data_IF_312010904367
#
_entry.id   IF_312010904367
#
_cell.length_a   1.000
_cell.length_b   1.000
_cell.length_c   1.000
_cell.angle_alpha   90.00
_cell.angle_beta   90.00
_cell.angle_gamma   90.00
#
_symmetry.space_group_name_H-M   'P 1'
#
loop_
_entity.id
_entity.type
_entity.pdbx_description
1 polymer ?
#
# COMPACT_ATOMS: atom_id res chain seq x y z
N UNK A 1 -8.08 33.30 -15.69
CA UNK A 1 -9.42 34.24 -14.47
C UNK A 1 -8.35 32.43 -13.42
N UNK A 2 -7.46 33.03 -12.98
CA UNK A 2 -7.09 33.18 -11.84
C UNK A 2 -7.74 32.97 -10.53
N UNK A 3 -7.18 32.29 -9.45
CA UNK A 3 -7.33 31.36 -8.34
C UNK A 3 -7.34 31.88 -7.18
N UNK A 4 -7.76 31.67 -6.15
CA UNK A 4 -7.06 31.41 -4.89
C UNK A 4 -6.77 30.41 -3.74
N UNK A 5 -5.66 29.71 -3.71
CA UNK A 5 -5.41 29.49 -1.76
C UNK A 5 -6.20 27.85 -1.51
N UNK A 6 -5.11 26.93 -1.92
CA UNK A 6 -4.01 26.61 -1.47
C UNK A 6 -3.85 27.55 0.26
N UNK A 7 -4.69 27.70 0.79
CA UNK A 7 -4.12 28.04 2.51
C UNK A 7 -4.10 27.26 3.54
N UNK A 8 -2.55 26.83 3.39
CA UNK A 8 -1.79 26.65 4.62
C UNK A 8 -2.39 27.34 5.78
N UNK A 9 -3.26 26.67 6.51
CA UNK A 9 -3.35 27.38 8.33
C UNK A 9 -2.94 26.68 9.13
N UNK A 10 -2.26 27.11 9.63
CA UNK A 10 -1.59 27.13 11.17
C UNK A 10 -2.07 26.47 12.41
N UNK A 11 -1.24 25.14 12.68
CA UNK A 11 -1.90 24.68 14.18
C UNK A 11 -0.59 25.40 14.94
N UNK A 12 -1.76 26.22 15.14
CA UNK A 12 -0.33 26.74 16.96
C UNK A 12 -1.33 26.41 17.64
N UNK A 13 0.18 25.71 18.41
CA UNK A 13 -0.11 24.89 19.47
C UNK A 13 -0.31 26.32 20.78
N UNK A 14 -0.93 27.00 21.58
CA UNK A 14 -0.52 27.86 22.24
C UNK A 14 -0.03 27.06 23.92
N UNK A 15 0.95 27.33 23.91
CA UNK A 15 1.66 27.50 24.84
C UNK A 15 1.67 26.58 26.44
N UNK A 16 2.88 26.48 27.01
CA UNK A 16 4.10 26.41 27.38
C UNK A 16 4.88 25.65 27.83
N UNK A 17 6.50 25.56 27.46
CA UNK A 17 7.44 26.25 27.76
C UNK A 17 9.11 26.21 27.22
N UNK A 18 9.76 26.72 26.96
CA UNK A 18 11.14 26.51 26.00
C UNK A 18 12.32 26.53 27.35
N UNK A 19 13.48 25.89 26.92
CA UNK A 19 13.89 24.86 28.03
C UNK A 19 15.70 25.97 28.50
N UNK A 20 16.07 25.83 29.35
CA UNK A 20 17.19 27.07 29.94
C UNK A 20 18.47 25.64 30.90
N UNK A 21 19.58 25.80 30.33
CA UNK A 21 20.69 25.40 30.65
C UNK A 21 21.30 24.49 31.64
N UNK A 22 22.23 23.48 31.49
CA UNK A 22 23.34 23.27 32.14
C UNK A 22 23.98 23.42 33.88
N UNK A 23 23.81 22.40 34.58
CA UNK A 23 24.83 22.39 35.78
C UNK A 23 25.18 22.95 36.77
N UNK A 24 26.23 22.55 38.06
CA UNK A 24 26.22 21.51 38.41
C UNK A 24 26.06 21.33 40.28
N UNK A 25 25.74 19.97 41.36
CA UNK A 25 26.48 19.91 42.92
C UNK A 25 25.63 20.65 43.80
N UNK A 26 25.47 20.17 44.71
CA UNK A 26 25.86 18.90 46.03
C UNK A 26 25.08 19.20 47.10
N UNK A 27 24.94 18.49 48.37
CA UNK A 27 25.53 16.67 48.84
C UNK A 27 24.13 16.44 49.31
N UNK A 28 24.17 15.21 48.96
CA UNK A 28 23.46 13.89 49.98
C UNK A 28 23.57 14.04 51.77
N UNK A 29 22.90 13.74 52.20
CA UNK A 29 23.31 12.28 52.85
C UNK A 29 21.97 11.54 53.33
N UNK A 30 21.89 10.23 53.09
CA UNK A 30 22.50 9.19 53.84
C UNK A 30 22.33 8.14 53.84
N UNK A 31 22.41 6.45 54.10
CA UNK A 31 21.97 5.61 54.86
C UNK A 31 21.57 4.39 53.65
N UNK A 32 21.52 3.47 53.65
CA UNK A 32 22.33 2.07 53.69
C UNK A 32 22.28 0.47 52.96
N UNK A 33 22.66 -0.13 53.09
CA UNK A 33 22.96 -1.58 52.65
C UNK A 33 22.08 -2.35 51.91
N UNK A 34 22.24 -3.56 51.48
CA UNK A 34 23.61 -4.53 51.44
C UNK A 34 23.39 -5.14 50.07
N UNK A 35 24.29 -5.93 49.93
CA UNK A 35 25.22 -7.17 49.61
C UNK A 35 24.08 -7.84 48.20
N UNK A 36 24.43 -8.79 47.84
CA UNK A 36 25.77 -9.24 46.84
C UNK A 36 25.35 -10.37 45.83
N UNK A 37 26.18 -10.12 44.87
CA UNK A 37 26.12 -11.12 43.70
C UNK A 37 26.77 -12.60 44.14
N UNK A 38 27.18 -13.39 43.15
CA UNK A 38 27.59 -13.53 41.96
C UNK A 38 27.13 -15.27 40.96
N UNK A 39 27.53 -15.10 39.45
CA UNK A 39 28.52 -15.98 38.89
C UNK A 39 27.84 -17.18 38.34
N UNK A 40 28.10 -17.83 37.20
CA UNK A 40 29.19 -17.61 35.87
C UNK A 40 28.60 -18.27 34.75
N UNK A 41 29.18 -17.52 33.64
CA UNK A 41 30.34 -17.90 32.54
C UNK A 41 30.50 -19.72 32.38
N UNK A 42 30.38 -19.86 31.05
CA UNK A 42 30.95 -20.89 30.76
C UNK A 42 31.30 -20.53 29.29
N UNK A 43 32.54 -20.61 28.38
CA UNK A 43 33.51 -20.87 27.23
C UNK A 43 33.21 -21.84 26.46
N UNK A 44 33.33 -22.15 25.02
CA UNK A 44 34.38 -22.69 24.10
C UNK A 44 33.59 -22.92 22.96
N UNK A 45 34.97 -22.97 22.12
CA UNK A 45 35.87 -23.14 20.82
C UNK A 45 35.27 -23.28 19.70
N UNK A 46 35.79 -22.21 18.67
CA UNK A 46 36.38 -22.50 17.28
C UNK A 46 37.60 -22.78 16.87
N UNK A 47 38.12 -23.56 15.49
CA UNK A 47 39.09 -23.48 15.07
C UNK A 47 39.24 -22.48 13.82
N UNK A 48 40.90 -21.95 12.92
CA UNK A 48 41.03 -21.26 12.15
C UNK A 48 41.11 -22.31 10.64
N UNK A 49 41.05 -21.07 9.94
CA UNK A 49 41.25 -21.09 8.26
C UNK A 49 41.15 -20.47 7.82
N UNK A 50 42.73 -20.34 6.95
CA UNK A 50 43.87 -19.32 6.11
C UNK A 50 43.01 -18.86 4.54
N UNK A 51 43.05 -17.55 4.46
CA UNK A 51 42.29 -17.33 3.11
C UNK A 51 43.74 -17.30 1.57
N UNK A 52 43.10 -17.99 0.73
CA UNK A 52 43.96 -17.39 -0.69
C UNK A 52 44.03 -16.44 -1.20
N UNK A 53 45.67 -16.24 -1.52
CA UNK A 53 46.01 -15.13 -2.11
C UNK A 53 45.81 -14.71 -3.66
N UNK A 54 45.44 -13.53 -4.24
CA UNK A 54 45.32 -12.93 -5.50
C UNK A 54 45.74 -13.51 -7.00
N UNK A 55 44.90 -13.41 -7.70
CA UNK A 55 45.14 -13.97 -9.72
C UNK A 55 45.81 -12.47 -10.16
N UNK A 56 46.83 -12.43 -11.09
CA UNK A 56 46.77 -11.01 -11.66
C UNK A 56 46.04 -10.95 -13.27
N UNK A 57 45.88 -9.73 -13.22
CA UNK A 57 45.55 -9.88 -14.84
C UNK A 57 47.02 -9.63 -16.08
N UNK A 58 46.56 -9.62 -17.19
CA UNK A 58 47.95 -9.18 -18.33
C UNK A 58 46.93 -8.35 -19.39
N UNK A 59 48.18 -7.07 -19.44
CA UNK A 59 48.16 -6.01 -19.94
C UNK A 59 47.86 -5.98 -21.45
N UNK A 60 47.28 -4.84 -21.94
CA UNK A 60 47.19 -4.28 -23.23
C UNK A 60 48.47 -4.13 -23.82
N UNK A 61 48.45 -4.52 -25.61
CA UNK A 61 49.10 -3.79 -26.28
C UNK A 61 48.94 -3.54 -27.66
N UNK A 62 48.63 -2.39 -28.26
CA UNK A 62 48.19 -1.61 -29.57
C UNK A 62 48.92 -1.45 -30.29
N UNK A 63 49.45 -2.03 -31.61
CA UNK A 63 50.06 -0.45 -32.48
C UNK A 63 48.86 0.10 -33.66
N UNK A 64 49.02 1.28 -33.79
CA UNK A 64 48.49 1.37 -35.45
C UNK A 64 50.01 2.23 -36.04
N UNK A 65 49.92 2.56 -36.96
CA UNK A 65 49.03 2.86 -38.66
C UNK A 65 49.61 2.35 -39.28
N UNK A 66 48.91 2.32 -40.64
CA UNK A 66 48.76 3.08 -42.13
C UNK A 66 47.90 2.96 -43.07
N UNK A 67 47.58 4.09 -43.73
CA UNK A 67 46.27 4.46 -44.43
C UNK A 67 47.17 4.35 -46.50
N UNK A 68 46.21 4.30 -47.36
CA UNK A 68 44.56 4.80 -47.56
C UNK A 68 44.14 4.49 -48.86
N UNK A 69 42.76 4.66 -48.70
CA UNK A 69 41.87 4.84 -49.86
C UNK A 69 41.40 3.71 -50.46
N UNK A 70 39.84 3.81 -50.49
CA UNK A 70 38.89 3.88 -51.61
C UNK A 70 37.34 3.95 -50.95
N UNK A 71 36.53 4.60 -51.84
CA UNK A 71 35.27 5.00 -51.70
C UNK A 71 34.20 4.04 -51.76
N UNK A 72 34.29 3.32 -50.60
CA UNK A 72 32.89 2.64 -50.37
C UNK A 72 32.68 2.39 -48.97
N UNK A 73 33.38 3.62 -48.20
CA UNK A 73 32.94 3.55 -46.98
C UNK A 73 32.32 4.71 -45.86
N UNK A 74 31.28 5.17 -46.62
CA UNK A 74 30.12 6.28 -45.82
C UNK A 74 29.26 5.47 -44.85
N UNK A 75 28.72 4.31 -45.56
CA UNK A 75 27.69 3.96 -44.76
C UNK A 75 27.74 3.04 -43.61
N UNK A 76 29.03 2.54 -43.15
CA UNK A 76 29.14 1.47 -42.35
C UNK A 76 30.35 2.34 -41.30
N UNK A 77 30.54 3.83 -41.70
CA UNK A 77 31.46 4.37 -40.40
C UNK A 77 30.43 4.98 -38.95
N UNK A 78 29.23 5.05 -39.60
CA UNK A 78 28.08 5.35 -38.40
C UNK A 78 28.26 4.77 -37.28
N UNK A 79 28.12 3.28 -37.30
CA UNK A 79 28.41 2.17 -36.38
C UNK A 79 29.18 2.25 -35.64
N UNK A 80 30.75 2.51 -35.40
CA UNK A 80 31.72 2.57 -34.92
C UNK A 80 31.69 4.17 -33.94
N UNK A 81 30.68 5.01 -33.70
CA UNK A 81 31.13 6.14 -32.95
C UNK A 81 30.00 5.86 -31.71
N UNK A 82 28.75 4.95 -31.74
CA UNK A 82 27.50 5.08 -30.98
C UNK A 82 28.03 4.96 -29.34
N UNK A 83 29.01 4.23 -29.13
CA UNK A 83 28.96 4.38 -27.68
C UNK A 83 30.03 6.00 -27.20
N UNK A 84 30.06 6.74 -27.57
CA UNK A 84 30.68 8.21 -27.19
C UNK A 84 30.24 9.35 -27.70
N UNK A 85 29.25 9.49 -27.77
CA UNK A 85 27.96 10.35 -27.81
C UNK A 85 27.44 10.74 -26.44
N UNK A 86 27.25 12.32 -25.91
CA UNK A 86 27.01 12.43 -24.51
C UNK A 86 25.35 12.74 -24.98
N UNK A 87 24.43 12.01 -23.59
CA UNK A 87 22.87 11.67 -23.47
C UNK A 87 21.90 12.64 -24.48
N UNK A 88 22.54 13.87 -24.34
CA UNK A 88 21.60 14.86 -24.77
C UNK A 88 21.62 15.49 -26.29
N UNK A 89 22.42 14.17 -26.81
CA UNK A 89 22.53 14.99 -28.39
C UNK A 89 21.66 13.30 -29.26
N UNK A 90 21.28 12.06 -28.35
CA UNK A 90 20.46 10.98 -29.05
C UNK A 90 19.13 11.76 -29.06
N UNK A 91 18.55 12.87 -28.63
CA UNK A 91 17.01 13.12 -28.64
C UNK A 91 16.67 13.65 -30.29
N UNK A 92 17.35 14.13 -30.51
CA UNK A 92 17.09 15.00 -32.20
C UNK A 92 17.00 13.97 -33.40
N UNK A 93 17.29 12.60 -33.28
CA UNK A 93 17.32 12.06 -34.61
C UNK A 93 16.02 10.51 -34.50
N UNK A 94 15.56 10.48 -33.34
CA UNK A 94 14.56 9.82 -33.31
C UNK A 94 13.27 10.14 -33.36
N UNK A 95 12.61 10.33 -34.53
CA UNK A 95 11.53 11.04 -34.76
C UNK A 95 9.99 10.30 -34.26
N UNK A 96 9.56 10.03 -33.43
CA UNK A 96 8.18 9.95 -33.15
C UNK A 96 8.43 7.89 -32.73
N UNK A 97 8.34 6.99 -31.77
CA UNK A 97 7.88 6.16 -31.49
C UNK A 97 7.93 5.95 -29.75
N UNK A 98 6.11 5.83 -29.01
CA UNK A 98 6.19 5.17 -27.58
C UNK A 98 7.53 5.45 -27.31
N UNK A 99 7.71 6.07 -25.84
CA UNK A 99 8.28 5.35 -24.81
C UNK A 99 7.53 5.34 -23.56
N UNK A 100 6.91 4.78 -22.77
CA UNK A 100 6.50 5.33 -21.84
C UNK A 100 7.12 6.33 -20.66
N UNK A 101 6.65 6.90 -20.06
CA UNK A 101 7.05 8.23 -19.72
C UNK A 101 7.68 7.78 -18.07
N UNK A 102 8.76 8.24 -17.46
CA UNK A 102 9.56 7.36 -16.26
C UNK A 102 8.67 7.72 -15.06
N UNK A 103 8.73 6.74 -14.65
CA UNK A 103 7.76 6.52 -13.38
C UNK A 103 8.73 7.28 -12.69
N UNK A 104 7.50 8.41 -11.93
CA UNK A 104 8.46 9.86 -10.94
C UNK A 104 9.19 9.38 -9.87
N UNK A 105 10.31 9.22 -9.87
CA UNK A 105 11.00 9.68 -8.50
C UNK A 105 10.51 9.69 -7.32
N UNK A 106 9.85 9.20 -6.42
CA UNK A 106 9.00 9.43 -5.30
C UNK A 106 9.45 10.50 -4.55
N UNK A 107 8.34 11.27 -4.39
CA UNK A 107 8.67 12.82 -4.04
C UNK A 107 9.00 13.11 -2.47
N UNK A 108 9.36 13.43 -2.45
CA UNK A 108 10.20 13.25 -1.02
C UNK A 108 9.63 14.64 -0.59
N UNK A 109 8.40 14.69 -0.40
CA UNK A 109 7.50 15.77 0.18
C UNK A 109 6.12 15.32 -0.18
N UNK A 110 5.52 14.29 0.56
CA UNK A 110 4.22 14.30 0.47
C UNK A 110 3.88 14.83 1.50
N UNK A 111 3.87 16.44 1.89
CA UNK A 111 2.38 16.93 2.44
C UNK A 111 1.22 16.23 2.57
N UNK A 112 1.35 15.42 3.59
CA UNK A 112 -0.41 15.11 4.21
C UNK A 112 -1.75 16.32 4.07
N UNK A 113 -2.08 16.47 3.05
CA UNK A 113 -3.11 17.37 2.64
C UNK A 113 -4.38 16.23 3.13
N UNK A 114 -5.35 16.72 4.29
CA UNK A 114 -5.94 16.37 5.32
C UNK A 114 -7.16 16.33 4.18
N UNK A 115 -7.89 15.09 4.32
CA UNK A 115 -9.19 14.50 3.61
C UNK A 115 -9.58 16.34 3.23
N UNK A 116 -9.87 16.87 2.59
CA UNK A 116 -11.02 17.52 1.51
C UNK A 116 -12.03 16.88 1.89
N UNK A 117 -12.95 17.05 3.15
CA UNK A 117 -14.21 16.34 3.49
C UNK A 117 -14.22 15.86 2.40
N UNK A 118 -14.61 14.32 2.24
CA UNK A 118 -15.07 13.98 0.88
C UNK A 118 -16.27 13.90 1.25
N UNK A 119 -17.08 14.95 0.00
CA UNK A 119 -18.17 14.45 -0.31
C UNK A 119 -18.31 13.30 -0.67
N UNK A 120 -19.97 12.50 0.24
CA UNK A 120 -20.40 11.19 -0.13
C UNK A 120 -19.98 10.57 -1.46
N UNK A 121 -19.89 11.08 -2.78
CA UNK A 121 -19.61 10.50 -3.64
C UNK A 121 -17.69 10.13 -4.10
N UNK A 122 -17.09 10.62 -3.13
CA UNK A 122 -15.80 10.29 -3.57
C UNK A 122 -14.80 9.12 -3.01
N UNK A 123 -15.51 8.43 -1.94
CA UNK A 123 -15.27 7.18 -1.11
C UNK A 123 -15.63 5.80 -1.89
N UNK A 124 -15.29 4.97 -2.25
CA UNK A 124 -15.70 3.57 -2.60
C UNK A 124 -15.17 2.39 -1.81
N UNK A 125 -16.33 1.63 -1.71
CA UNK A 125 -15.29 0.45 -1.29
C UNK A 125 -16.09 -0.59 -2.17
N UNK A 126 -14.60 -1.47 -2.17
CA UNK A 126 -14.43 -2.47 -3.06
C UNK A 126 -14.29 -4.17 -2.54
N UNK A 127 -15.25 -5.17 -2.67
CA UNK A 127 -15.10 -6.21 -2.00
C UNK A 127 -14.59 -7.54 -3.14
N UNK A 128 -13.28 -7.58 -2.72
CA UNK A 128 -12.17 -8.41 -3.48
C UNK A 128 -12.52 -10.19 -3.28
N UNK A 129 -13.17 -10.94 -4.13
CA UNK A 129 -13.50 -12.23 -4.60
C UNK A 129 -13.64 -12.69 -2.99
N UNK A 130 -14.38 -12.58 -2.16
CA UNK A 130 -14.80 -12.90 -0.80
C UNK A 130 -15.89 -14.23 -0.75
N UNK A 131 -15.33 -15.31 -1.99
CA UNK A 131 -15.91 -16.37 -2.25
C UNK A 131 -16.13 -17.23 -1.48
N UNK A 132 -17.39 -18.28 -1.21
CA UNK A 132 -17.28 -19.57 -0.90
C UNK A 132 -16.59 -20.83 -0.47
N UNK A 133 -16.02 -21.07 -1.76
CA UNK A 133 -14.75 -22.15 -1.66
C UNK A 133 -13.31 -21.47 -1.36
N UNK A 134 -13.33 -20.18 -1.05
CA UNK A 134 -11.74 -19.91 -0.22
C UNK A 134 -12.09 -20.53 1.22
N UNK A 135 -13.28 -20.62 1.93
CA UNK A 135 -13.40 -20.35 3.82
C UNK A 135 -12.30 -21.40 3.58
N UNK A 136 -11.97 -23.04 3.44
CA UNK A 136 -11.36 -23.85 4.29
C UNK A 136 -10.01 -23.61 3.83
N UNK A 137 -9.48 -22.89 3.17
CA UNK A 137 -8.08 -22.34 2.84
C UNK A 137 -7.54 -21.12 2.62
N UNK A 138 -8.23 -20.24 3.17
CA UNK A 138 -7.87 -18.51 3.71
C UNK A 138 -7.72 -19.04 4.96
N UNK A 139 -6.38 -18.15 5.50
CA UNK A 139 -6.14 -18.32 6.73
C UNK A 139 -7.23 -17.23 7.74
N UNK A 140 -7.94 -17.60 8.44
CA UNK A 140 -8.96 -16.88 9.26
C UNK A 140 -9.85 -16.00 8.60
N UNK A 141 -9.92 -16.97 7.73
CA UNK A 141 -11.60 -16.60 6.70
C UNK A 141 -12.91 -15.38 7.64
N UNK A 142 -12.98 -16.26 8.53
CA UNK A 142 -14.41 -15.84 9.23
C UNK A 142 -14.32 -14.41 9.94
N UNK A 143 -12.87 -14.16 10.13
CA UNK A 143 -12.32 -12.85 10.71
C UNK A 143 -12.77 -11.31 9.36
N UNK A 144 -12.42 -12.11 8.20
CA UNK A 144 -12.48 -10.93 6.70
C UNK A 144 -14.19 -10.80 6.50
N UNK A 145 -14.52 -11.80 6.95
CA UNK A 145 -16.35 -11.74 6.60
C UNK A 145 -16.50 -10.86 7.70
N UNK A 146 -16.24 -10.83 9.08
CA UNK A 146 -16.49 -9.85 10.12
C UNK A 146 -16.25 -8.59 9.85
N UNK A 147 -14.92 -8.39 9.20
CA UNK A 147 -14.55 -7.41 8.73
C UNK A 147 -15.49 -6.55 7.63
N UNK A 148 -15.64 -7.24 6.40
CA UNK A 148 -16.10 -6.79 5.26
C UNK A 148 -17.40 -6.54 5.88
N UNK A 149 -18.34 -7.08 6.32
CA UNK A 149 -19.68 -6.83 7.23
C UNK A 149 -19.95 -5.91 7.55
N UNK A 150 -18.80 -4.93 8.66
CA UNK A 150 -18.65 -3.98 9.40
C UNK A 150 -18.91 -2.98 8.12
N UNK A 151 -17.81 -2.85 7.63
CA UNK A 151 -17.29 -2.38 6.35
C UNK A 151 -18.88 -1.89 5.47
N UNK A 152 -19.45 -2.88 4.48
CA UNK A 152 -20.61 -2.75 4.33
C UNK A 152 -21.87 -2.25 4.89
N UNK A 153 -21.99 -2.44 6.49
CA UNK A 153 -23.17 -1.46 7.10
C UNK A 153 -22.64 -0.44 7.43
N UNK A 154 -21.50 0.13 7.43
CA UNK A 154 -21.51 1.31 7.74
C UNK A 154 -21.11 1.88 5.91
N UNK A 155 -21.13 1.46 4.50
CA UNK A 155 -21.55 1.90 3.62
C UNK A 155 -22.87 2.89 3.56
N UNK A 156 -23.19 2.14 3.83
CA UNK A 156 -25.42 2.87 3.72
C UNK A 156 -25.06 4.22 4.04
N UNK A 157 -24.81 4.08 5.77
CA UNK A 157 -25.30 5.68 5.96
C UNK A 157 -23.96 6.46 5.74
N UNK A 158 -23.35 6.23 5.73
CA UNK A 158 -21.94 6.69 4.52
C UNK A 158 -22.38 6.94 3.43
N UNK A 159 -23.34 6.66 2.90
CA UNK A 159 -23.39 6.46 0.99
C UNK A 159 -22.10 6.47 0.35
N UNK A 160 -21.38 5.52 0.86
CA UNK A 160 -20.47 4.87 -0.02
C UNK A 160 -20.56 3.79 -1.07
N UNK A 161 -20.55 3.69 -2.45
CA UNK A 161 -20.41 2.72 -3.47
C UNK A 161 -20.30 1.68 -3.12
N UNK A 162 -20.38 0.51 -3.84
CA UNK A 162 -19.82 -0.81 -3.30
C UNK A 162 -19.71 -1.58 -4.61
N UNK A 163 -18.59 -2.14 -5.20
CA UNK A 163 -18.30 -2.70 -6.40
C UNK A 163 -17.58 -3.96 -5.48
N UNK A 164 -18.21 -5.10 -5.92
CA UNK A 164 -18.19 -6.37 -5.84
C UNK A 164 -17.29 -7.00 -6.93
N UNK A 165 -16.60 -7.83 -6.39
CA UNK A 165 -16.30 -8.82 -7.75
C UNK A 165 -16.16 -10.46 -7.51
N UNK A 166 -16.17 -11.76 -7.95
CA UNK A 166 -15.73 -12.82 -8.21
C UNK A 166 -14.48 -13.44 -8.96
N UNK A 167 -13.40 -14.27 -8.53
CA UNK A 167 -12.88 -14.94 -9.07
C UNK A 167 -13.73 -15.98 -9.70
N UNK A 168 -14.00 -16.54 -11.58
CA UNK A 168 -13.72 -17.78 -11.79
C UNK A 168 -15.71 -18.13 -11.17
N UNK A 169 -16.74 -17.37 -10.42
CA UNK A 169 -17.77 -18.12 -9.94
C UNK A 169 -18.14 -19.44 -10.03
N UNK A 170 -18.12 -20.00 -11.48
CA UNK A 170 -18.52 -21.14 -11.57
C UNK A 170 -17.34 -22.19 -11.16
N UNK A 171 -16.34 -21.79 -10.83
CA UNK A 171 -15.69 -22.87 -10.26
C UNK A 171 -15.22 -22.57 -8.54
N UNK A 172 -15.30 -21.44 -8.40
CA UNK A 172 -15.07 -21.09 -6.75
C UNK A 172 -15.94 -20.22 -5.89
N UNK A 173 -17.08 -20.41 -6.70
CA UNK A 173 -18.12 -20.49 -6.58
C UNK A 173 -19.10 -18.86 -5.76
N UNK A 174 -20.12 -18.78 -5.31
CA UNK A 174 -20.50 -17.26 -5.11
C UNK A 174 -19.82 -16.68 -4.04
N UNK A 175 -19.75 -15.16 -4.08
CA UNK A 175 -19.73 -14.47 -2.56
C UNK A 175 -20.32 -14.88 -1.34
N UNK A 176 -19.71 -15.11 -0.05
CA UNK A 176 -20.30 -15.47 0.74
C UNK A 176 -21.91 -14.79 1.04
N UNK A 177 -22.62 -16.04 1.83
CA UNK A 177 -23.94 -15.61 1.95
C UNK A 177 -24.22 -14.69 3.17
N UNK A 178 -23.25 -14.84 4.15
CA UNK A 178 -23.40 -13.40 5.09
C UNK A 178 -23.22 -12.32 5.11
N UNK A 179 -22.52 -11.96 3.80
CA UNK A 179 -22.67 -10.46 3.02
C UNK A 179 -23.34 -10.27 2.22
N UNK A 180 -24.11 -11.29 1.47
CA UNK A 180 -25.98 -11.34 0.97
C UNK A 180 -26.88 -10.16 0.97
N UNK A 181 -27.12 -10.24 2.20
CA UNK A 181 -28.07 -9.21 3.11
C UNK A 181 -27.93 -7.27 2.73
N UNK A 182 -26.54 -7.20 2.39
CA UNK A 182 -25.53 -6.01 2.64
C UNK A 182 -24.77 -5.56 0.80
N UNK A 183 -24.98 -6.83 0.17
CA UNK A 183 -24.56 -6.85 -1.80
C UNK A 183 -25.54 -6.65 -2.28
N UNK A 184 -27.01 -7.04 -2.31
CA UNK A 184 -28.20 -7.84 -2.75
C UNK A 184 -28.56 -6.23 -3.77
N UNK A 185 -28.17 -5.72 -4.85
CA UNK A 185 -28.67 -4.57 -5.51
C UNK A 185 -29.92 -4.35 -5.44
N UNK A 186 -30.97 -4.96 -5.58
CA UNK A 186 -32.48 -4.88 -4.94
C UNK A 186 -32.67 -4.13 -3.75
N UNK A 187 -31.95 -4.13 -2.44
CA UNK A 187 -32.20 -4.04 -1.61
C UNK A 187 -31.09 -2.89 -0.84
N UNK A 188 -30.21 -2.51 -1.42
CA UNK A 188 -28.82 -2.36 -1.47
C UNK A 188 -28.72 -1.24 -2.33
N UNK A 189 -29.10 0.20 -2.41
CA UNK A 189 -28.12 1.31 -3.57
C UNK A 189 -26.80 1.42 -4.05
N UNK A 190 -26.24 1.22 -2.84
CA UNK A 190 -24.99 1.65 -2.73
C UNK A 190 -24.30 0.60 -3.65
N UNK A 191 -24.74 -0.69 -4.03
CA UNK A 191 -24.23 -1.52 -4.95
C UNK A 191 -24.09 -1.08 -6.22
N UNK A 192 -23.18 -0.76 -6.56
CA UNK A 192 -22.74 -0.04 -8.36
C UNK A 192 -22.69 -2.07 -9.24
N UNK A 193 -22.02 -2.59 -8.57
CA UNK A 193 -21.76 -3.72 -9.98
C UNK A 193 -21.07 -4.99 -9.10
N UNK A 194 -21.84 -5.76 -9.54
CA UNK A 194 -21.58 -7.28 -8.88
C UNK A 194 -20.73 -8.58 -10.12
N UNK A 195 -19.22 -8.38 -10.56
CA UNK A 195 -19.11 -8.79 -11.80
C UNK A 195 -18.37 -10.28 -11.70
N UNK A 196 -18.37 -11.00 -12.36
CA UNK A 196 -17.28 -12.02 -12.36
C UNK A 196 -16.06 -11.95 -12.85
N UNK A 197 -14.85 -12.03 -12.97
CA UNK A 197 -13.75 -12.26 -13.82
C UNK A 197 -13.04 -13.24 -13.59
N UNK A 198 -12.20 -13.35 -14.54
CA UNK A 198 -10.72 -13.69 -14.80
C UNK A 198 -9.36 -13.63 -14.84
N UNK A 199 -9.61 -12.23 -14.69
CA UNK A 199 -8.23 -11.62 -13.92
C UNK A 199 -8.14 -11.23 -12.67
N UNK A 200 -6.89 -11.15 -12.36
CA UNK A 200 -6.86 -11.25 -10.54
C UNK A 200 -7.30 -9.66 -10.64
N UNK A 201 -6.23 -8.98 -10.95
CA UNK A 201 -7.28 -7.35 -10.66
C UNK A 201 -8.82 -7.24 -10.98
N UNK A 202 -9.17 -6.29 -10.06
CA UNK A 202 -10.91 -5.71 -9.96
C UNK A 202 -10.91 -4.92 -11.05
N UNK A 203 -10.13 -4.30 -11.29
CA UNK A 203 -9.72 -3.23 -12.73
C UNK A 203 -10.14 -3.58 -14.20
N UNK A 204 -11.24 -4.44 -14.34
CA UNK A 204 -11.78 -4.82 -15.73
C UNK A 204 -12.21 -3.90 -16.39
N UNK A 205 -12.46 -3.84 -17.73
CA UNK A 205 -12.84 -3.11 -18.34
C UNK A 205 -14.71 -2.55 -17.74
N UNK A 206 -15.31 -3.55 -17.57
CA UNK A 206 -16.34 -3.23 -17.07
C UNK A 206 -16.57 -2.39 -15.93
N UNK A 207 -15.75 -2.68 -15.08
CA UNK A 207 -15.35 -2.41 -13.75
C UNK A 207 -14.91 -0.85 -14.02
N UNK A 208 -13.86 -0.69 -14.15
CA UNK A 208 -13.53 0.63 -15.34
C UNK A 208 -14.78 1.87 -15.54
N UNK A 209 -15.35 1.19 -16.83
CA UNK A 209 -16.34 2.19 -17.09
C UNK A 209 -17.65 2.29 -16.20
N UNK A 210 -17.28 1.88 -14.80
CA UNK A 210 -18.35 2.67 -13.68
C UNK A 210 -17.53 3.26 -12.65
N UNK A 211 -16.02 3.64 -13.29
CA UNK A 211 -15.41 4.90 -12.39
C UNK A 211 -16.10 6.22 -12.79
N UNK A 212 -15.72 7.29 -12.17
CA UNK A 212 -16.36 8.83 -12.24
C UNK A 212 -14.99 9.33 -12.90
N UNK A 213 -15.05 10.27 -13.19
CA UNK A 213 -13.94 10.93 -14.29
C UNK A 213 -12.95 11.70 -13.12
N UNK A 214 -13.31 12.00 -11.85
CA UNK A 214 -12.07 12.33 -11.19
C UNK A 214 -11.86 11.14 -10.22
N UNK A 215 -10.40 11.39 -9.82
CA UNK A 215 -9.60 10.03 -8.95
C UNK A 215 -10.72 9.45 -7.77
N UNK A 216 -10.62 8.31 -7.59
CA UNK A 216 -11.02 7.78 -5.88
C UNK A 216 -10.20 7.28 -4.85
N UNK A 217 -11.04 7.39 -3.86
CA UNK A 217 -10.65 6.73 -2.76
C UNK A 217 -10.94 5.34 -2.69
N UNK A 218 -10.43 4.47 -3.53
CA UNK A 218 -10.47 3.07 -3.34
C UNK A 218 -10.34 2.44 -1.93
N UNK A 219 -11.11 1.75 -1.38
CA UNK A 219 -11.10 1.18 -0.17
C UNK A 219 -11.23 -0.75 -0.58
N UNK A 220 -9.97 -1.79 -0.36
CA UNK A 220 -10.12 -2.95 -0.72
C UNK A 220 -10.17 -3.22 0.46
N UNK A 221 -10.81 -4.78 0.43
CA UNK A 221 -11.35 -6.23 1.68
C UNK A 221 -11.51 -6.75 0.93
N UNK A 222 -11.00 -8.04 0.99
CA UNK A 222 -11.19 -9.67 0.52
C UNK A 222 -9.71 -10.45 0.05
N UNK A 223 -9.64 -11.17 -0.91
CA UNK A 223 -8.80 -11.69 -0.96
C UNK A 223 -8.46 -11.89 -2.52
N UNK A 224 -7.41 -12.35 -2.64
CA UNK A 224 -5.96 -12.94 -2.16
C UNK A 224 -5.11 -11.47 -1.71
N UNK A 225 -4.78 -11.47 -0.90
CA UNK A 225 -4.05 -10.45 -0.21
C UNK A 225 -2.38 -9.95 -1.36
N UNK A 226 -1.94 -10.95 -1.90
CA UNK A 226 -0.82 -10.84 -2.47
C UNK A 226 -0.98 -11.03 -4.23
N UNK A 227 -2.44 -11.22 -4.48
CA UNK A 227 -2.98 -11.76 -5.94
C UNK A 227 -3.89 -10.56 -6.65
N UNK A 228 -4.50 -11.21 -5.99
CA UNK A 228 -6.43 -9.91 -6.42
C UNK A 228 -6.18 -8.07 -5.69
N UNK A 229 -6.27 -8.55 -4.00
CA UNK A 229 -5.80 -7.21 -3.72
C UNK A 229 -4.76 -6.44 -3.66
N UNK A 230 -3.58 -7.03 -4.15
CA UNK A 230 -2.36 -6.90 -4.78
C UNK A 230 -1.71 -5.93 -6.27
N UNK A 231 -3.11 -7.04 -7.13
CA UNK A 231 -2.94 -6.00 -8.24
C UNK A 231 -4.13 -4.99 -8.88
N UNK A 232 -4.89 -5.27 -7.86
CA UNK A 232 -6.31 -4.24 -8.15
C UNK A 232 -5.31 -3.03 -7.16
N UNK A 233 -4.71 -3.08 -6.35
CA UNK A 233 -4.21 -1.97 -5.79
C UNK A 233 -3.11 -0.99 -6.78
N UNK A 234 -2.13 -1.90 -7.36
CA UNK A 234 -1.56 -1.08 -8.29
C UNK A 234 -1.98 -1.14 -9.21
N UNK A 235 -3.28 -1.66 -9.51
CA UNK A 235 -3.90 -0.85 -10.80
C UNK A 235 -4.58 0.40 -10.77
N UNK A 236 -5.23 0.18 -9.43
CA UNK A 236 -6.11 1.78 -8.94
C UNK A 236 -4.78 3.30 -9.12
N UNK A 237 -4.15 2.83 -8.57
CA UNK A 237 -2.70 3.79 -7.74
C UNK A 237 -2.07 4.29 -9.25
N UNK A 238 -1.69 3.20 -10.16
CA UNK A 238 -1.49 3.50 -11.68
C UNK A 238 -2.36 4.79 -12.37
N UNK A 239 -3.73 4.36 -11.84
CA UNK A 239 -5.05 5.07 -13.06
C UNK A 239 -5.01 6.51 -11.67
N UNK A 240 -4.11 6.22 -11.15
CA UNK A 240 -4.43 8.02 -10.20
C UNK A 240 -5.11 7.95 -8.94
N UNK A 241 -5.70 6.64 -8.58
CA UNK A 241 -6.69 6.84 -7.10
C UNK A 241 -5.90 6.52 -5.67
N UNK A 242 -6.22 6.78 -5.01
CA UNK A 242 -5.92 6.73 -3.99
C UNK A 242 -6.60 5.46 -3.16
N UNK A 243 -5.60 5.05 -2.78
CA UNK A 243 -6.06 3.32 -2.07
C UNK A 243 -6.16 3.08 -0.81
N UNK A 244 -6.65 2.50 -0.41
CA UNK A 244 -6.79 2.42 1.50
C UNK A 244 -7.17 0.72 1.77
N UNK A 245 -5.92 -0.34 1.91
CA UNK A 245 -6.21 -1.66 2.11
C UNK A 245 -6.05 -1.49 3.63
N UNK A 246 -7.35 -2.24 3.84
CA UNK A 246 -7.93 -2.44 5.18
C UNK A 246 -7.35 -4.03 5.70
N UNK A 247 -6.28 -3.76 6.62
CA UNK A 247 -5.62 -4.93 7.18
C UNK A 247 -5.90 -5.59 7.94
N UNK A 248 -6.86 -5.49 8.73
CA UNK A 248 -7.93 -6.25 9.59
C UNK A 248 -8.93 -7.16 8.51
N UNK A 249 -9.26 -6.74 7.18
CA UNK A 249 -10.03 -6.75 6.37
C UNK A 249 -9.58 -8.00 5.25
N UNK A 250 -8.16 -8.49 4.64
CA UNK A 250 -7.55 -8.86 3.66
C UNK A 250 -6.81 -10.05 4.14
N UNK A 251 -6.92 -11.50 3.44
CA UNK A 251 -6.17 -12.17 3.70
C UNK A 251 -5.44 -13.28 2.59
N UNK A 252 -4.93 -14.29 2.98
CA UNK A 252 -4.41 -14.99 2.03
C UNK A 252 -4.15 -16.96 2.54
N UNK A 253 -4.19 -17.26 1.51
CA UNK A 253 -4.11 -18.82 2.22
C UNK A 253 -2.37 -18.76 3.15
N UNK A 254 -1.66 -18.41 2.65
CA UNK A 254 -0.16 -18.08 3.60
C UNK A 254 -0.42 -16.93 4.27
N UNK A 255 -0.03 -17.17 5.34
CA UNK A 255 -0.66 -15.72 6.57
C UNK A 255 0.70 -14.69 6.57
N UNK A 256 2.00 -15.45 6.08
CA UNK A 256 3.29 -14.73 5.87
C UNK A 256 2.90 -13.55 4.45
N UNK A 257 2.14 -14.49 3.47
CA UNK A 257 2.30 -13.15 2.02
C UNK A 257 1.30 -12.58 2.66
N UNK A 258 0.76 -12.03 3.69
CA UNK A 258 0.03 -10.95 4.13
C UNK A 258 0.59 -9.87 4.16
N UNK A 259 1.44 -10.42 5.20
CA UNK A 259 3.28 -9.44 5.55
C UNK A 259 3.43 -8.84 4.60
N UNK A 260 3.98 -9.31 3.48
CA UNK A 260 4.79 -9.37 2.25
C UNK A 260 4.08 -8.32 1.27
N UNK A 261 2.76 -8.89 1.76
CA UNK A 261 1.94 -7.64 0.83
C UNK A 261 1.77 -6.60 0.85
N UNK A 262 1.45 -6.05 2.31
CA UNK A 262 0.88 -4.57 2.97
C UNK A 262 2.13 -4.34 2.68
N UNK A 263 3.21 -4.85 2.95
CA UNK A 263 4.47 -3.63 3.15
C UNK A 263 4.72 -3.54 1.81
N UNK A 264 4.68 -4.19 0.76
CA UNK A 264 4.84 -3.84 -0.53
C UNK A 264 4.29 -3.28 -1.27
N UNK A 265 2.64 -2.81 -1.00
CA UNK A 265 1.33 -1.94 -1.06
C UNK A 265 1.62 -0.70 -0.49
N UNK A 266 2.05 -0.64 0.49
CA UNK A 266 2.67 0.56 1.06
C UNK A 266 3.88 1.19 0.89
N UNK A 267 4.82 0.37 0.20
CA UNK A 267 5.72 1.18 -0.60
C UNK A 267 5.90 1.43 -2.06
N UNK A 268 4.46 1.13 -2.32
CA UNK A 268 4.00 1.40 -3.82
C UNK A 268 3.45 2.62 -3.80
N UNK A 269 2.85 3.36 -2.46
CA UNK A 269 1.70 4.15 -1.95
C UNK A 269 0.08 4.40 -1.58
N UNK A 270 -0.03 2.57 -1.55
CA UNK A 270 -0.86 2.51 -0.72
C UNK A 270 -1.20 3.08 0.81
N UNK A 271 -2.27 3.68 1.04
CA UNK A 271 -2.47 3.61 2.39
C UNK A 271 -2.90 2.48 3.20
N UNK A 272 -2.30 1.82 4.37
CA UNK A 272 -2.41 0.28 4.45
C UNK A 272 -3.30 0.80 6.33
N UNK A 273 -4.23 0.84 6.35
CA UNK A 273 -5.09 1.09 7.34
C UNK A 273 -5.79 0.01 8.67
N UNK A 274 -6.62 0.13 9.26
CA UNK A 274 -7.61 -0.29 9.67
C UNK A 274 -9.05 0.26 9.58
N UNK A 275 -9.93 -1.10 9.37
CA UNK A 275 -11.18 -0.62 9.32
C UNK A 275 -12.12 0.20 10.30
N UNK A 276 -11.90 0.26 11.64
CA UNK A 276 -11.59 1.27 12.47
C UNK A 276 -11.21 2.77 12.50
N UNK A 277 -10.00 2.35 12.15
CA UNK A 277 -9.07 3.79 11.99
C UNK A 277 -9.76 4.69 10.55
N UNK A 278 -10.47 3.89 9.37
CA UNK A 278 -10.80 4.41 8.34
C UNK A 278 -12.21 4.94 8.62
N UNK A 279 -12.95 4.29 9.11
CA UNK A 279 -14.67 4.60 9.16
C UNK A 279 -14.62 5.87 10.24
N UNK A 280 -13.78 6.22 11.28
CA UNK A 280 -13.64 7.66 11.45
C UNK A 280 -12.84 8.66 10.98
N UNK A 281 -11.60 8.37 9.95
CA UNK A 281 -10.98 9.03 9.13
C UNK A 281 -11.99 9.83 8.11
N UNK A 282 -13.04 8.68 7.79
CA UNK A 282 -14.24 9.16 6.54
C UNK A 282 -14.62 10.25 7.13
N UNK A 283 -15.48 10.01 8.56
CA UNK A 283 -16.33 10.81 9.38
C UNK A 283 -15.87 12.30 9.75
N UNK A 284 -14.49 12.17 9.96
CA UNK A 284 -13.66 12.99 10.57
C UNK A 284 -13.70 14.03 11.52
N UNK A 285 -15.38 13.89 11.99
CA UNK A 285 -15.41 14.74 12.96
C UNK A 285 -16.88 14.24 13.62
N UNK A 286 -16.43 14.04 14.76
CA UNK A 286 -17.97 13.82 16.02
C UNK A 286 -18.81 14.36 15.88
N UNK A 287 -18.78 15.38 15.47
CA UNK A 287 -20.23 16.48 15.07
C UNK A 287 -21.02 15.65 13.84
N UNK A 288 -20.44 14.30 12.94
CA UNK A 288 -20.96 14.24 11.66
C UNK A 288 -22.58 13.36 11.76
N UNK A 289 -22.86 13.97 10.92
CA UNK A 289 -24.67 13.53 11.18
C UNK A 289 -25.00 12.44 11.34
N UNK A 290 -24.07 11.40 10.76
CA UNK A 290 -24.34 9.65 11.13
C UNK A 290 -23.39 9.19 11.99
N UNK A 291 -22.32 10.13 12.91
CA UNK A 291 -21.72 9.54 13.85
C UNK A 291 -21.89 8.69 14.78
N UNK A 292 -23.16 8.42 15.61
CA UNK A 292 -24.02 7.94 16.35
C UNK A 292 -24.19 7.02 15.90
N UNK A 293 -24.54 6.67 14.25
CA UNK A 293 -24.90 5.37 13.66
C UNK A 293 -23.44 4.62 13.70
N UNK A 294 -22.55 5.17 12.66
CA UNK A 294 -21.36 3.90 12.73
C UNK A 294 -19.84 4.01 13.99
N UNK A 295 -20.07 4.74 15.13
CA UNK A 295 -20.02 4.88 16.44
C UNK A 295 -20.70 3.48 17.03
N UNK A 296 -22.04 3.45 17.31
CA UNK A 296 -22.81 2.51 17.42
C UNK A 296 -22.82 1.08 16.91
N UNK A 297 -21.97 1.21 15.81
CA UNK A 297 -21.86 -0.10 15.27
C UNK A 297 -20.22 -0.35 15.20
N UNK A 298 -19.10 0.40 15.19
CA UNK A 298 -18.10 -0.02 15.81
C UNK A 298 -18.00 -0.25 17.17
N UNK A 299 -18.56 0.11 18.82
CA UNK A 299 -18.99 -0.78 19.32
C UNK A 299 -19.44 -2.22 19.51
N UNK A 300 -20.52 -2.14 18.91
CA UNK A 300 -21.45 -3.62 18.16
C UNK A 300 -20.54 -4.52 17.76
N UNK A 301 -19.47 -4.28 17.06
CA UNK A 301 -17.95 -4.85 16.78
C UNK A 301 -16.95 -4.99 16.91
N UNK A 302 -16.96 -4.75 18.12
CA UNK A 302 -15.60 -4.33 19.20
C UNK A 302 -14.78 -5.75 18.92
N UNK A 303 -15.65 -6.76 19.40
CA UNK A 303 -15.01 -8.22 19.89
C UNK A 303 -14.30 -8.80 18.73
N UNK A 304 -15.15 -8.55 17.69
CA UNK A 304 -14.68 -9.48 16.40
C UNK A 304 -13.67 -8.54 15.79
N UNK A 305 -13.90 -7.01 16.06
CA UNK A 305 -12.43 -6.41 15.39
C UNK A 305 -11.53 -6.19 15.81
N UNK A 306 -11.79 -6.35 17.57
CA UNK A 306 -10.49 -7.11 18.53
C UNK A 306 -9.61 -8.16 17.99
N UNK A 307 -10.68 -9.48 17.95
CA UNK A 307 -9.97 -10.73 17.08
C UNK A 307 -9.47 -10.44 15.85
N UNK A 308 -9.51 -9.86 14.81
CA UNK A 308 -9.27 -9.71 13.71
C UNK A 308 -7.89 -8.86 13.89
N UNK A 309 -7.89 -7.85 14.65
CA UNK A 309 -6.54 -7.53 14.54
C UNK A 309 -5.76 -8.02 15.62
N UNK A 310 -5.84 -8.55 16.41
CA UNK A 310 -5.23 -9.60 17.47
C UNK A 310 -4.28 -10.26 16.17
N UNK A 311 -5.37 -11.29 15.54
CA UNK A 311 -4.65 -12.28 14.86
C UNK A 311 -3.95 -11.25 13.01
N UNK A 312 -4.37 -10.70 13.04
CA UNK A 312 -3.91 -9.84 11.54
C UNK A 312 -2.74 -8.77 11.43
N UNK A 313 -2.59 -8.26 12.79
CA UNK A 313 -2.09 -7.06 13.23
C UNK A 313 -1.01 -7.03 14.22
N UNK A 314 -1.58 -8.38 15.40
CA UNK A 314 -0.90 -8.67 16.65
C UNK A 314 0.75 -9.03 16.65
N UNK A 315 1.49 -9.70 15.10
CA UNK A 315 2.56 -9.93 15.19
C UNK A 315 3.50 -8.51 14.78
N UNK A 316 4.86 -8.35 15.40
CA UNK A 316 5.19 -7.38 15.20
C UNK A 316 5.47 -6.94 13.68
N UNK A 317 4.79 -5.94 13.16
CA UNK A 317 5.20 -5.51 11.78
C UNK A 317 6.37 -4.68 11.66
#
# INVERSE_FOLDING_TARGET
>A
MFVPDRVLRIIVFPHGVPPSTSYPRSPDPDLTTATATPFAALDSHFPPTEPPSPIPHPASRIPHPHAPASEHSTFLALLSILPRLPLYLLEALCGKTLLPRPIHPASKNVFWNRCSCAEPEDGTDCICDIQEKFRPVIYEFSKIITTASKLLRAAKPLNIPIYITTQNRARLGTTVSELGPYIDPATNPNVRADLDKTLFSMVTPELKAQFPAQPLDAIIVGIESHICVTQTTLDLLALGHRVYVVADGVSSVNPEERVVALARLRDAGAIVTTSESLLFEIMGDAKHAVFKQVSGLVKETGDETKKALGVFCGSKI
#
